data_IF_106465016284
#
_entry.id   IF_106465016284
#
_cell.length_a   1.000
_cell.length_b   1.000
_cell.length_c   1.000
_cell.angle_alpha   90.00
_cell.angle_beta   90.00
_cell.angle_gamma   90.00
#
_symmetry.space_group_name_H-M   'P 1'
#
loop_
_entity.id
_entity.type
_entity.pdbx_description
1 polymer ?
#
# COMPACT_ATOMS: atom_id res chain seq x y z
N UNK A 1 -2.35 -19.05 -24.79
CA UNK A 1 -1.41 -18.86 -23.49
C UNK A 1 -2.97 -18.11 -22.72
N UNK A 2 -3.05 -18.89 -22.04
CA UNK A 2 -4.76 -18.43 -20.73
C UNK A 2 -3.78 -17.28 -19.92
N UNK A 3 -3.79 -16.17 -19.80
CA UNK A 3 -3.53 -14.79 -18.88
C UNK A 3 -3.92 -15.66 -17.61
N UNK A 4 -3.07 -15.61 -16.80
CA UNK A 4 -3.33 -16.13 -15.66
C UNK A 4 -3.88 -14.70 -14.53
N UNK A 5 -4.59 -14.85 -14.00
CA UNK A 5 -5.31 -13.39 -13.05
C UNK A 5 -3.69 -12.90 -12.36
N UNK A 6 -4.06 -11.42 -12.70
CA UNK A 6 -3.13 -10.77 -12.07
C UNK A 6 -3.13 -10.71 -10.65
N UNK A 7 -1.36 -11.32 -10.14
CA UNK A 7 -1.16 -11.16 -8.73
C UNK A 7 -2.17 -9.93 -8.51
N UNK A 8 -2.14 -9.89 -6.64
CA UNK A 8 -2.81 -9.10 -5.81
C UNK A 8 -2.07 -8.77 -4.71
N UNK A 9 -1.35 -7.65 -4.35
CA UNK A 9 -0.95 -7.57 -3.27
C UNK A 9 -1.59 -6.56 -2.26
N UNK A 10 -1.45 -6.37 -0.65
CA UNK A 10 -1.60 -5.13 0.29
C UNK A 10 -0.11 -4.66 0.34
N UNK A 11 -0.60 -3.02 0.35
CA UNK A 11 1.01 -2.09 1.00
C UNK A 11 0.72 -2.44 2.45
N UNK A 12 1.81 -2.31 2.85
CA UNK A 12 1.36 -2.78 4.65
C UNK A 12 0.88 -1.33 5.09
N UNK A 13 -0.16 -1.65 5.81
CA UNK A 13 -1.35 -0.49 6.33
C UNK A 13 -0.52 0.33 7.15
N UNK A 14 0.15 -0.83 7.77
CA UNK A 14 0.86 0.08 8.98
C UNK A 14 2.35 0.99 8.88
N UNK A 15 2.25 0.97 7.47
CA UNK A 15 3.25 2.05 6.74
C UNK A 15 2.58 2.88 6.01
N UNK A 16 1.51 3.35 6.08
CA UNK A 16 0.51 3.84 4.68
C UNK A 16 0.84 5.32 5.62
N UNK A 17 0.77 5.62 6.72
CA UNK A 17 0.71 6.73 7.36
C UNK A 17 2.45 7.68 7.59
N UNK A 18 3.53 6.43 7.15
CA UNK A 18 4.76 7.23 7.19
C UNK A 18 5.07 7.39 5.28
N UNK A 19 4.23 6.71 4.42
CA UNK A 19 4.96 6.96 3.00
C UNK A 19 3.99 7.68 2.43
N UNK A 20 2.79 8.73 2.84
CA UNK A 20 1.52 9.72 2.59
C UNK A 20 2.73 10.83 2.27
N UNK A 21 3.60 11.16 2.67
CA UNK A 21 3.84 12.41 2.48
C UNK A 21 5.01 12.65 1.62
N UNK A 22 5.36 11.40 1.32
CA UNK A 22 6.10 10.82 -0.26
C UNK A 22 5.74 11.59 -1.17
N UNK A 23 4.23 10.67 -1.35
CA UNK A 23 3.21 10.77 -2.48
C UNK A 23 2.90 12.01 -3.07
N UNK A 24 2.94 12.98 -1.97
CA UNK A 24 2.84 14.20 -2.66
C UNK A 24 0.98 14.54 -2.42
N UNK A 25 0.87 15.23 -2.95
CA UNK A 25 -0.97 15.90 -3.16
C UNK A 25 -1.36 14.85 -4.37
N UNK A 26 -2.80 15.13 -4.76
CA UNK A 26 -3.32 14.37 -5.71
C UNK A 26 -2.67 14.41 -7.12
N UNK A 27 -2.87 15.88 -7.19
CA UNK A 27 -2.17 16.31 -8.76
C UNK A 27 -0.45 15.64 -8.97
N UNK A 28 0.15 15.18 -7.92
CA UNK A 28 1.08 15.02 -8.04
C UNK A 28 1.47 12.97 -7.66
N UNK A 29 0.60 12.31 -7.18
CA UNK A 29 1.17 11.42 -6.58
C UNK A 29 1.27 10.47 -7.98
N UNK A 30 0.96 10.64 -9.36
CA UNK A 30 1.11 9.93 -10.70
C UNK A 30 3.36 9.97 -11.13
N UNK A 31 3.00 11.48 -10.67
CA UNK A 31 4.75 12.02 -11.25
C UNK A 31 5.73 11.63 -9.54
N UNK A 32 5.13 11.39 -8.56
CA UNK A 32 5.73 11.40 -7.20
C UNK A 32 6.20 9.49 -7.08
N UNK A 33 4.87 8.90 -7.25
CA UNK A 33 4.64 7.07 -6.64
C UNK A 33 4.79 6.48 -8.01
N UNK A 34 4.46 6.99 -8.85
CA UNK A 34 4.05 6.07 -10.17
C UNK A 34 3.09 5.38 -10.31
N UNK A 35 2.17 5.72 -9.25
CA UNK A 35 0.89 5.21 -9.31
C UNK A 35 -0.49 6.10 -9.77
N UNK A 36 -1.74 5.88 -9.38
CA UNK A 36 -3.12 6.63 -10.01
C UNK A 36 -3.58 7.22 -8.44
N UNK A 37 -4.09 8.03 -8.41
CA UNK A 37 -5.04 8.59 -6.76
C UNK A 37 -6.08 7.54 -6.93
N UNK A 38 -6.76 6.98 -7.55
CA UNK A 38 -7.48 5.93 -7.49
C UNK A 38 -6.46 4.23 -6.36
N UNK A 39 -5.50 3.99 -7.44
CA UNK A 39 -4.57 2.99 -6.29
C UNK A 39 -4.15 3.86 -5.49
N UNK A 40 -4.21 4.72 -5.04
CA UNK A 40 -3.31 5.16 -3.82
C UNK A 40 -4.87 5.47 -2.89
N UNK A 41 -6.04 5.27 -3.23
CA UNK A 41 -7.29 5.23 -2.79
C UNK A 41 -7.43 4.26 -2.08
N UNK A 42 -7.15 3.34 -2.59
CA UNK A 42 -6.58 1.65 -2.34
C UNK A 42 -6.11 1.28 -1.44
N UNK A 43 -4.83 1.73 -1.36
CA UNK A 43 -3.36 1.59 -0.55
C UNK A 43 -4.01 2.39 0.99
N UNK A 44 -4.79 3.60 1.02
CA UNK A 44 -4.59 4.30 2.16
C UNK A 44 -5.93 3.71 2.48
N UNK A 45 -6.70 2.70 1.99
CA UNK A 45 -7.73 1.88 2.85
C UNK A 45 -7.29 0.48 3.02
N UNK A 46 -5.83 0.17 3.05
CA UNK A 46 -5.78 -1.11 3.16
C UNK A 46 -6.42 -2.40 2.20
N UNK A 47 -6.59 -1.75 0.98
CA UNK A 47 -7.49 -2.69 -0.03
C UNK A 47 -6.05 -3.27 -1.19
N UNK A 48 -6.28 -4.52 -1.91
CA UNK A 48 -5.70 -5.06 -2.08
C UNK A 48 -5.53 -4.55 -3.58
N UNK A 49 -3.70 -4.15 -4.36
CA UNK A 49 -3.60 -3.60 -5.41
C UNK A 49 -3.08 -4.74 -6.25
N UNK A 50 -2.84 -4.47 -7.40
CA UNK A 50 -2.11 -5.69 -8.81
C UNK A 50 -0.78 -5.48 -8.08
N UNK A 51 0.30 -6.46 -8.19
CA UNK A 51 1.70 -6.68 -7.70
C UNK A 51 2.41 -5.64 -8.19
N UNK A 52 1.85 -5.07 -9.68
CA UNK A 52 2.41 -4.38 -10.66
C UNK A 52 2.71 -3.18 -10.35
N UNK A 53 1.45 -2.79 -9.61
CA UNK A 53 1.33 -1.73 -8.96
C UNK A 53 1.94 -1.44 -7.59
N UNK A 54 1.91 -2.06 -6.69
CA UNK A 54 2.76 -2.24 -5.76
C UNK A 54 3.88 -2.06 -5.83
N UNK A 55 4.21 -3.22 -6.77
CA UNK A 55 6.01 -2.94 -7.49
C UNK A 55 6.79 -1.62 -7.82
N UNK A 56 5.28 -0.79 -8.51
CA UNK A 56 5.85 0.75 -9.09
C UNK A 56 6.13 1.52 -8.01
N UNK A 57 4.97 1.61 -7.43
CA UNK A 57 5.01 2.27 -5.92
C UNK A 57 5.99 2.09 -4.89
N UNK A 58 6.84 0.96 -4.11
CA UNK A 58 7.78 0.47 -4.04
C UNK A 58 9.20 0.79 -4.21
N UNK A 59 9.05 0.90 -5.52
CA UNK A 59 10.12 1.78 -6.76
C UNK A 59 10.62 3.16 -6.49
N UNK A 60 9.44 3.79 -6.32
CA UNK A 60 9.37 5.26 -6.06
C UNK A 60 9.46 5.72 -4.86
N UNK A 61 9.55 4.21 -3.87
CA UNK A 61 9.33 5.05 -2.73
C UNK A 61 10.43 4.88 -1.86
N UNK A 62 10.92 3.78 -1.83
CA UNK A 62 12.40 3.30 -1.29
C UNK A 62 13.58 3.89 -1.39
N UNK A 63 13.73 4.86 -2.56
CA UNK A 63 15.03 5.48 -2.45
C UNK A 63 14.53 7.05 -1.84
N UNK A 64 13.50 7.51 -1.62
CA UNK A 64 12.80 8.62 -1.06
C UNK A 64 12.56 8.28 0.63
N UNK A 65 13.12 7.22 0.91
CA UNK A 65 12.70 6.87 2.33
C UNK A 65 13.25 7.40 3.27
N UNK A 66 14.16 8.10 3.29
CA UNK A 66 15.07 8.72 4.00
C UNK A 66 14.42 10.35 3.79
N UNK A 67 13.80 10.72 3.13
CA UNK A 67 13.05 12.02 3.55
C UNK A 67 11.49 11.53 4.64
N UNK A 68 11.44 10.34 5.37
CA UNK A 68 10.31 10.19 6.07
C UNK A 68 10.98 10.05 7.30
N UNK A 69 10.89 10.78 8.50
CA UNK A 69 11.15 10.33 9.73
C UNK A 69 10.67 9.80 10.31
N UNK A 70 9.57 9.26 10.06
CA UNK A 70 8.71 7.68 10.56
C UNK A 70 9.11 6.82 10.04
N UNK A 71 9.46 6.59 8.92
CA UNK A 71 10.33 5.37 8.01
C UNK A 71 11.82 5.11 8.73
N UNK A 72 12.30 6.35 9.53
CA UNK A 72 13.59 6.44 10.26
C UNK A 72 13.34 5.68 11.59
N UNK A 73 12.31 6.53 12.17
CA UNK A 73 11.82 5.68 13.39
C UNK A 73 11.59 3.97 13.34
N UNK A 74 10.99 3.18 12.41
CA UNK A 74 10.57 2.11 11.88
C UNK A 74 11.60 1.35 11.76
N UNK A 75 12.37 1.46 10.91
CA UNK A 75 13.66 0.98 10.48
C UNK A 75 14.91 1.74 10.56
N UNK A 76 15.15 1.52 12.15
CA UNK A 76 16.31 2.29 12.55
C UNK A 76 17.83 1.12 11.74
N UNK A 77 19.11 2.00 11.42
CA UNK A 77 20.26 1.40 10.89
C UNK A 77 21.14 2.29 11.23
N UNK A 78 22.46 1.64 11.31
CA UNK A 78 23.67 2.47 11.66
C UNK A 78 23.61 3.05 10.07
N UNK A 79 23.48 3.69 9.41
CA UNK A 79 24.03 3.74 7.74
C UNK A 79 23.81 5.46 7.89
N UNK A 80 24.27 5.62 6.68
CA UNK A 80 24.58 7.67 6.50
C UNK A 80 22.96 7.94 6.58
N UNK A 81 21.61 7.53 6.08
CA UNK A 81 20.69 7.99 6.07
C UNK A 81 19.84 7.38 7.28
N UNK A 82 19.93 6.24 7.72
CA UNK A 82 19.76 6.00 9.37
C UNK A 82 18.46 4.63 8.76
N UNK A 83 18.23 4.39 7.92
CA UNK A 83 17.27 3.26 7.77
C UNK A 83 17.70 2.09 7.31
N UNK A 84 16.88 1.02 7.67
CA UNK A 84 17.19 -0.38 7.13
C UNK A 84 16.52 -0.51 6.14
N UNK A 85 16.98 -0.16 4.69
CA UNK A 85 16.29 -0.50 3.49
C UNK A 85 15.73 -2.30 3.17
N UNK A 86 16.55 -3.09 4.16
CA UNK A 86 16.54 -4.62 3.23
C UNK A 86 15.27 -4.65 4.08
N UNK A 87 14.82 -4.12 5.50
CA UNK A 87 13.96 -4.53 6.34
C UNK A 87 12.57 -3.55 5.71
N UNK A 88 12.84 -2.40 5.27
CA UNK A 88 11.57 -1.62 4.78
C UNK A 88 11.28 -2.35 3.59
N UNK A 89 12.22 -3.17 2.49
CA UNK A 89 11.41 -3.62 1.63
C UNK A 89 10.98 -4.82 1.97
N UNK A 90 11.27 -5.29 2.67
CA UNK A 90 10.66 -6.91 3.08
C UNK A 90 9.00 -6.81 3.93
N UNK A 91 9.16 -5.39 4.63
CA UNK A 91 8.14 -5.08 4.90
C UNK A 91 6.74 -4.12 4.82
N UNK A 92 7.17 -3.67 3.28
CA UNK A 92 6.61 -2.90 2.10
C UNK A 92 5.45 -3.84 1.65
N UNK A 93 5.50 -4.88 1.22
CA UNK A 93 4.03 -5.16 0.47
C UNK A 93 3.93 -6.66 1.39
N UNK A 94 2.35 -7.16 1.56
CA UNK A 94 2.23 -7.77 2.07
C UNK A 94 1.41 -8.92 0.98
N UNK A 95 1.39 -10.50 0.96
CA UNK A 95 0.41 -11.33 0.35
C UNK A 95 -0.85 -11.13 0.14
N UNK A 96 -1.63 -11.30 -0.23
CA UNK A 96 -3.44 -11.32 -0.44
C UNK A 96 -3.37 -12.88 -0.49
N UNK A 97 -4.80 -13.40 1.05
CA UNK A 97 -4.89 -14.37 0.50
C UNK A 97 -6.12 -14.61 -0.48
N UNK A 98 -5.77 -15.80 -1.30
CA UNK A 98 -6.49 -16.21 -2.70
C UNK A 98 -7.92 -16.03 -2.35
N UNK A 99 -8.76 -16.12 -1.33
CA UNK A 99 -10.19 -15.98 -1.11
C UNK A 99 -10.10 -14.15 -2.08
N UNK A 100 -9.48 -13.39 -1.02
CA UNK A 100 -9.61 -12.06 -1.37
C UNK A 100 -9.43 -11.74 -2.93
N UNK A 101 -8.35 -12.03 -3.35
CA UNK A 101 -7.71 -11.82 -4.52
C UNK A 101 -8.92 -11.94 -5.83
N UNK A 102 -10.02 -12.84 -5.50
CA UNK A 102 -11.55 -13.16 -6.56
C UNK A 102 -12.10 -11.89 -6.51
N UNK A 103 -12.24 -11.45 -5.29
CA UNK A 103 -13.84 -10.05 -5.26
C UNK A 103 -13.52 -8.84 -5.43
N UNK A 104 -11.79 -8.50 -5.30
CA UNK A 104 -11.65 -7.22 -5.66
C UNK A 104 -11.62 -6.35 -6.65
N UNK A 105 -11.76 -7.71 -7.83
CA UNK A 105 -11.70 -7.28 -9.13
C UNK A 105 -13.24 -6.53 -9.65
N UNK A 106 -14.25 -6.63 -9.25
CA UNK A 106 -15.84 -6.35 -9.02
C UNK A 106 -16.01 -5.26 -8.05
N UNK A 107 -15.00 -4.23 -7.62
CA UNK A 107 -15.26 -2.88 -6.48
C UNK A 107 -15.93 -1.85 -7.67
N UNK A 108 -16.67 -0.88 -7.84
CA UNK A 108 -16.91 -0.14 -8.27
C UNK A 108 -15.69 0.91 -7.79
N UNK A 109 -15.59 2.21 -9.00
CA UNK A 109 -14.69 2.93 -9.10
C UNK A 109 -14.51 3.66 -7.53
N UNK A 110 -13.57 3.47 -7.14
CA UNK A 110 -13.74 4.36 -5.22
C UNK A 110 -13.03 5.33 -5.53
N UNK A 111 -14.20 6.14 -5.47
CA UNK A 111 -13.37 7.98 -5.44
C UNK A 111 -13.34 8.55 -4.09
N UNK A 112 -13.19 8.30 -3.06
CA UNK A 112 -12.91 8.40 -1.80
C UNK A 112 -12.54 7.18 -0.62
N UNK A 113 -11.50 7.67 0.12
CA UNK A 113 -10.97 6.85 1.21
C UNK A 113 -12.09 6.41 1.75
N UNK A 114 -13.50 7.12 2.06
CA UNK A 114 -14.43 6.91 3.40
C UNK A 114 -15.19 5.85 2.53
N UNK A 115 -15.33 5.89 1.18
CA UNK A 115 -16.05 4.60 0.77
C UNK A 115 -15.24 3.48 0.39
N UNK A 116 -14.19 3.70 0.23
CA UNK A 116 -12.64 2.21 -0.05
C UNK A 116 -12.87 1.61 1.81
N UNK A 117 -13.16 2.38 2.82
CA UNK A 117 -13.39 2.31 4.10
C UNK A 117 -14.44 1.25 4.46
N UNK A 118 -15.26 1.66 4.51
CA UNK A 118 -16.44 1.10 4.21
C UNK A 118 -16.99 -0.20 3.28
N UNK A 119 -16.76 -0.46 2.10
CA UNK A 119 -16.32 -1.77 1.46
C UNK A 119 -15.76 -2.37 2.01
N UNK A 120 -14.15 -2.46 3.04
CA UNK A 120 -13.52 -3.34 3.69
C UNK A 120 -14.38 -4.27 4.84
N UNK A 121 -15.00 -2.88 5.86
CA UNK A 121 -15.71 -3.50 6.54
C UNK A 121 -17.50 -4.12 6.59
N UNK A 122 -17.77 -4.13 4.72
CA UNK A 122 -18.98 -4.48 4.32
C UNK A 122 -18.60 -6.68 3.67
N UNK A 123 -17.30 -6.69 3.45
CA UNK A 123 -16.83 -7.47 2.90
C UNK A 123 -15.56 -8.25 3.25
N UNK A 124 -14.79 -8.02 4.29
CA UNK A 124 -14.43 -8.70 4.41
C UNK A 124 -13.46 -9.03 6.37
N UNK A 125 -13.66 -9.77 7.32
CA UNK A 125 -13.93 -9.71 8.48
C UNK A 125 -12.47 -8.88 8.95
N UNK A 126 -12.20 -8.26 10.11
CA UNK A 126 -11.49 -8.05 10.68
C UNK A 126 -9.93 -9.03 10.39
N UNK A 127 -10.15 -10.12 10.67
CA UNK A 127 -8.85 -11.02 11.07
C UNK A 127 -8.66 -11.26 9.61
N UNK A 128 -8.68 -10.88 8.60
CA UNK A 128 -8.20 -10.64 7.03
C UNK A 128 -7.31 -9.47 7.37
N UNK A 129 -6.63 -8.45 7.97
CA UNK A 129 -6.28 -7.18 7.87
C UNK A 129 -5.02 -7.57 9.01
N UNK A 130 -5.02 -8.38 10.03
CA UNK A 130 -4.10 -8.80 10.78
C UNK A 130 -3.96 -7.49 11.36
N UNK A 131 -4.79 -7.10 12.56
CA UNK A 131 -5.10 -6.67 14.03
C UNK A 131 -4.53 -5.07 13.96
N UNK A 132 -5.25 -4.72 13.03
CA UNK A 132 -5.08 -2.99 13.02
C UNK A 132 -6.30 -2.71 13.45
N UNK A 133 -7.09 -2.62 14.65
CA UNK A 133 -8.42 -1.71 14.85
C UNK A 133 -8.12 -0.03 14.40
N UNK A 134 -9.25 0.02 13.34
CA UNK A 134 -9.62 1.27 12.80
C UNK A 134 -10.27 2.34 14.36
N UNK A 135 -9.47 2.87 14.92
CA UNK A 135 -9.62 3.73 16.25
C UNK A 135 -9.45 4.94 15.45
#
# INVERSE_FOLDING_TARGET
>A
MTRGRPGMCIVNPALVAEIAPLTGSQSEIMRRAGISWNSWIKVSAGLPIRVSVGRRLKARILPRAHESEGLRRRFPAETTDGIDHAALDAAFLRPVAPAVSTDVTALPPIRSIRRARQLLVGRYPAAVYGGVALS
#
